data_IF_544073544139
#
_entry.id   IF_544073544139
#
_cell.length_a   1.000
_cell.length_b   1.000
_cell.length_c   1.000
_cell.angle_alpha   90.00
_cell.angle_beta   90.00
_cell.angle_gamma   90.00
#
_symmetry.space_group_name_H-M   'P 1'
#
loop_
_entity.id
_entity.type
_entity.pdbx_description
1 polymer ?
#
# COMPACT_ATOMS: atom_id res chain seq x y z
N UNK A 1 11.63 10.21 7.45
CA UNK A 1 10.42 10.13 8.46
C UNK A 1 10.90 11.00 9.94
N UNK A 2 10.27 11.35 10.47
CA UNK A 2 11.04 12.00 11.86
C UNK A 2 10.39 12.26 12.72
N UNK A 3 10.61 11.33 13.57
CA UNK A 3 9.30 11.26 15.07
C UNK A 3 9.93 12.58 16.15
N UNK A 4 8.33 13.31 16.47
CA UNK A 4 8.84 14.03 17.27
C UNK A 4 8.27 14.89 18.11
N UNK A 5 8.18 15.14 19.75
CA UNK A 5 7.38 15.00 20.48
C UNK A 5 7.50 14.17 21.53
N UNK A 6 8.00 13.24 21.21
CA UNK A 6 8.21 11.72 21.91
C UNK A 6 7.96 11.62 23.39
N UNK A 7 6.53 10.96 23.55
CA UNK A 7 6.19 11.27 25.29
C UNK A 7 5.80 9.66 25.27
N UNK A 8 5.43 9.68 26.41
CA UNK A 8 4.67 8.11 26.89
C UNK A 8 3.28 8.66 27.61
N UNK A 9 2.69 7.49 27.23
CA UNK A 9 0.80 7.53 27.73
C UNK A 9 0.73 6.50 27.97
N UNK A 10 0.04 6.04 29.21
CA UNK A 10 -0.39 4.58 29.66
C UNK A 10 0.69 3.62 29.28
N UNK A 11 2.09 3.88 29.48
CA UNK A 11 2.81 2.55 29.11
C UNK A 11 3.04 2.64 27.70
N UNK A 12 2.81 3.43 26.68
CA UNK A 12 2.85 3.00 25.06
C UNK A 12 3.68 4.90 24.50
N UNK A 13 4.19 4.87 23.63
CA UNK A 13 5.75 5.63 23.05
C UNK A 13 4.48 6.60 22.06
N UNK A 14 4.10 7.80 22.14
CA UNK A 14 3.71 8.34 21.02
C UNK A 14 4.40 9.57 20.74
N UNK A 15 4.23 10.07 19.56
CA UNK A 15 4.59 11.17 18.64
C UNK A 15 4.08 11.73 17.61
N UNK A 16 4.44 13.22 17.07
CA UNK A 16 4.21 13.53 16.27
C UNK A 16 4.57 12.83 14.96
N UNK A 17 5.00 12.19 13.73
CA UNK A 17 5.10 12.22 12.78
C UNK A 17 5.52 12.78 11.71
N UNK A 18 6.73 13.62 11.28
CA UNK A 18 6.67 14.68 10.29
C UNK A 18 7.33 13.52 9.14
N UNK A 19 6.95 13.51 7.68
CA UNK A 19 6.79 12.78 6.70
C UNK A 19 7.31 14.14 5.43
N UNK A 20 8.42 13.90 5.08
CA UNK A 20 9.09 15.02 4.06
C UNK A 20 9.04 14.14 2.80
N UNK A 21 8.58 14.69 1.97
CA UNK A 21 8.71 13.75 0.49
C UNK A 21 10.15 13.65 -0.09
N UNK A 22 10.38 12.55 -0.40
CA UNK A 22 11.75 12.40 -1.09
C UNK A 22 11.22 11.98 -2.54
N UNK A 23 12.20 12.58 -3.80
CA UNK A 23 12.55 11.90 -5.00
C UNK A 23 13.27 10.82 -5.11
N UNK A 24 14.05 10.28 -4.46
CA UNK A 24 14.74 9.29 -4.40
C UNK A 24 14.67 8.42 -3.71
N UNK A 25 13.56 7.37 -3.85
CA UNK A 25 12.83 6.31 -3.43
C UNK A 25 13.70 5.05 -3.88
N UNK A 26 14.64 4.30 -2.89
CA UNK A 26 15.61 3.02 -3.63
C UNK A 26 14.48 1.86 -3.10
N UNK A 27 14.36 0.97 -3.44
CA UNK A 27 14.64 -0.12 -3.57
C UNK A 27 15.18 -0.81 -2.20
N UNK A 28 14.24 -2.08 -1.45
CA UNK A 28 14.37 -2.74 0.00
C UNK A 28 14.56 -3.73 -0.45
N UNK A 29 15.22 -4.56 0.33
CA UNK A 29 15.08 -6.41 0.96
C UNK A 29 14.75 -6.31 2.40
N UNK A 30 13.41 -6.49 2.49
CA UNK A 30 12.83 -6.12 3.48
C UNK A 30 12.63 -7.14 4.56
N UNK A 31 13.46 -6.89 5.58
CA UNK A 31 13.73 -7.90 6.73
C UNK A 31 12.43 -8.82 7.13
N UNK A 32 12.56 -9.82 7.12
CA UNK A 32 11.23 -11.00 7.71
C UNK A 32 10.79 -10.45 9.07
N UNK A 33 11.81 -10.13 9.76
CA UNK A 33 11.08 -10.25 11.21
C UNK A 33 10.07 -8.71 11.64
N UNK A 34 10.66 -8.00 10.71
CA UNK A 34 9.49 -6.64 10.40
C UNK A 34 8.04 -7.15 9.98
N UNK A 35 8.07 -8.55 9.81
CA UNK A 35 6.33 -8.71 9.08
C UNK A 35 5.22 -8.85 9.81
N UNK A 36 5.46 -9.28 11.01
CA UNK A 36 4.37 -9.28 11.89
C UNK A 36 3.94 -8.12 12.42
N UNK A 37 4.75 -6.93 12.52
CA UNK A 37 4.27 -5.51 13.10
C UNK A 37 3.94 -4.66 11.64
N UNK A 38 4.10 -4.74 10.61
CA UNK A 38 3.60 -4.60 9.31
C UNK A 38 2.79 -4.77 8.52
N UNK A 39 2.30 -6.17 9.26
CA UNK A 39 1.13 -7.11 7.88
C UNK A 39 0.24 -5.94 7.29
N UNK A 40 -0.63 -5.36 8.05
CA UNK A 40 -1.53 -4.57 7.66
C UNK A 40 -1.42 -3.55 6.72
N UNK A 41 -0.13 -3.49 6.97
CA UNK A 41 0.99 -2.24 6.07
C UNK A 41 1.07 -2.24 4.50
N UNK A 42 1.04 -3.87 4.40
CA UNK A 42 2.31 -3.92 3.15
C UNK A 42 1.23 -3.31 2.19
N UNK A 43 0.49 -3.32 1.47
CA UNK A 43 -0.21 -3.21 0.59
C UNK A 43 0.31 -1.29 0.58
N UNK A 44 0.12 -0.97 0.98
CA UNK A 44 1.06 0.91 1.04
C UNK A 44 2.06 0.32 0.98
N UNK A 45 3.11 -0.49 1.30
CA UNK A 45 4.87 -0.64 1.63
C UNK A 45 4.55 -1.16 -0.32
N UNK A 46 3.54 -1.53 -1.14
CA UNK A 46 3.75 -2.16 -2.29
C UNK A 46 4.08 -1.12 -2.88
N UNK A 47 2.89 -0.16 -2.58
CA UNK A 47 2.64 0.99 -3.98
C UNK A 47 4.15 2.33 -3.47
N UNK A 48 4.35 2.19 -2.39
CA UNK A 48 5.90 2.98 -2.06
C UNK A 48 7.50 2.16 -3.03
N UNK A 49 7.18 0.77 -2.95
CA UNK A 49 8.20 -0.09 -3.71
C UNK A 49 7.53 0.20 -4.92
N UNK A 50 6.78 0.03 -5.53
CA UNK A 50 6.32 0.85 -7.26
C UNK A 50 7.00 1.95 -7.39
N UNK A 51 6.59 3.31 -6.74
CA UNK A 51 7.89 4.16 -7.44
C UNK A 51 8.98 3.97 -6.99
N UNK A 52 9.60 3.29 -6.35
CA UNK A 52 11.18 2.88 -5.81
C UNK A 52 12.13 2.94 -7.25
N UNK A 53 13.19 3.19 -6.99
CA UNK A 53 14.41 3.07 -8.07
C UNK A 53 14.76 1.30 -7.37
N UNK A 54 14.65 0.37 -8.89
CA UNK A 54 15.45 -0.68 -8.43
C UNK A 54 14.29 -1.81 -7.88
N UNK A 55 14.70 -2.98 -7.36
CA UNK A 55 13.88 -4.23 -7.25
C UNK A 55 13.77 -4.31 -5.31
N UNK A 56 12.63 -4.43 -5.00
CA UNK A 56 12.58 -4.63 -3.75
C UNK A 56 11.30 -5.98 -3.63
N UNK A 57 12.08 -6.88 -2.72
CA UNK A 57 12.11 -7.95 -2.29
C UNK A 57 11.25 -8.20 -0.97
N UNK A 58 10.26 -8.75 -0.73
CA UNK A 58 9.48 -9.21 0.55
C UNK A 58 9.44 -10.55 0.43
N UNK A 59 9.29 -11.11 1.89
CA UNK A 59 9.41 -12.94 1.99
C UNK A 59 8.54 -13.02 3.15
N UNK A 60 8.30 -14.21 3.14
CA UNK A 60 7.67 -14.80 4.31
C UNK A 60 6.57 -14.22 4.99
N UNK A 61 5.65 -14.27 3.48
CA UNK A 61 4.24 -13.58 3.45
C UNK A 61 3.14 -14.15 3.50
N UNK A 62 2.91 -15.51 3.92
CA UNK A 62 1.94 -16.76 4.04
C UNK A 62 0.84 -15.82 4.11
N UNK A 63 1.25 -15.57 5.57
CA UNK A 63 0.17 -14.66 6.67
C UNK A 63 -0.80 -13.72 5.68
N UNK A 64 -0.25 -12.56 4.94
CA UNK A 64 -1.07 -12.01 3.94
C UNK A 64 -2.26 -12.20 3.38
N UNK A 65 -2.12 -13.77 2.75
CA UNK A 65 -3.45 -14.56 1.81
C UNK A 65 -4.08 -14.85 3.27
N UNK A 66 -4.15 -15.15 4.30
CA UNK A 66 -4.86 -15.59 5.44
C UNK A 66 -5.87 -14.38 5.96
N UNK A 67 -6.00 -13.25 5.39
CA UNK A 67 -6.38 -11.96 5.78
C UNK A 67 -8.08 -12.31 5.02
N UNK A 68 -8.68 -10.67 5.16
CA UNK A 68 -10.12 -11.00 4.69
C UNK A 68 -10.11 -11.09 3.23
N UNK A 69 -9.05 -10.78 2.40
CA UNK A 69 -8.84 -11.28 0.98
C UNK A 69 -7.62 -11.80 0.94
N UNK A 70 -7.05 -12.65 0.04
CA UNK A 70 -5.68 -12.94 -0.50
C UNK A 70 -4.49 -11.92 -0.47
N UNK A 71 -4.92 -10.81 0.54
CA UNK A 71 -3.89 -9.70 0.23
C UNK A 71 -2.97 -9.44 -0.72
N UNK A 72 -1.73 -10.83 -0.65
CA UNK A 72 -0.50 -10.64 -0.98
C UNK A 72 -1.09 -10.63 -2.36
N UNK A 73 -1.85 -11.46 -2.71
CA UNK A 73 -2.13 -11.94 -4.46
C UNK A 73 -2.69 -10.50 -4.94
N UNK A 74 -4.14 -9.96 -4.09
CA UNK A 74 -4.35 -8.16 -4.22
C UNK A 74 -3.48 -7.42 -4.44
N UNK A 75 -2.81 -7.52 -4.08
CA UNK A 75 -1.07 -6.38 -3.91
C UNK A 75 -0.57 -6.43 -5.72
N UNK A 76 -0.03 -7.57 -5.80
CA UNK A 76 0.69 -7.99 -6.78
C UNK A 76 -0.05 -7.91 -8.31
N UNK A 77 -1.77 -8.30 -8.21
CA UNK A 77 -2.69 -7.70 -9.17
C UNK A 77 -2.94 -6.29 -9.42
N UNK A 78 -3.16 -5.62 -8.43
CA UNK A 78 -3.25 -4.20 -9.02
C UNK A 78 -2.07 -3.87 -9.10
N UNK A 79 -0.43 -3.83 -8.40
CA UNK A 79 0.73 -3.53 -9.40
C UNK A 79 0.38 -3.80 -10.51
N UNK A 80 0.50 -5.10 -11.20
CA UNK A 80 0.00 -5.16 -12.76
C UNK A 80 -0.55 -4.51 -12.89
N UNK A 81 -1.87 -4.47 -12.93
CA UNK A 81 -3.04 -3.58 -13.95
C UNK A 81 -2.50 -2.39 -13.46
N UNK A 82 -1.63 -1.89 -12.46
CA UNK A 82 -0.33 -0.87 -12.69
C UNK A 82 -0.07 -0.62 -14.03
N UNK A 83 0.82 -1.84 -14.12
CA UNK A 83 1.73 -1.61 -15.45
C UNK A 83 2.74 -1.89 -14.13
N UNK A 84 3.02 -2.50 -13.20
CA UNK A 84 4.22 -2.40 -12.44
C UNK A 84 4.50 -4.04 -12.62
N UNK A 85 5.78 -4.46 -13.25
CA UNK A 85 6.38 -6.13 -12.96
C UNK A 85 6.28 -6.15 -11.59
N UNK A 86 5.77 -7.64 -11.58
CA UNK A 86 6.16 -8.26 -10.07
C UNK A 86 6.36 -9.64 -10.68
N UNK A 87 6.79 -10.55 -9.78
CA UNK A 87 7.61 -11.91 -9.71
C UNK A 87 6.30 -11.94 -7.66
N UNK A 88 6.10 -12.65 -8.21
CA UNK A 88 4.56 -13.09 -7.07
C UNK A 88 5.40 -14.80 -6.57
N UNK A 89 5.20 -15.40 -5.68
CA UNK A 89 5.18 -16.33 -5.27
C UNK A 89 4.16 -16.64 -4.16
N UNK A 90 3.89 -18.52 -3.81
CA UNK A 90 3.20 -18.27 -2.55
C UNK A 90 3.01 -17.47 -0.91
N UNK A 91 4.24 -17.01 -0.85
CA UNK A 91 4.67 -16.85 0.73
C UNK A 91 5.33 -14.76 -0.06
N UNK A 92 5.95 -14.78 -1.47
CA UNK A 92 6.75 -13.94 -1.31
C UNK A 92 6.12 -12.99 -2.96
N UNK A 93 7.08 -12.01 -2.78
CA UNK A 93 6.71 -10.66 -4.01
C UNK A 93 7.52 -10.59 -4.05
N UNK A 94 8.25 -9.96 -5.60
CA UNK A 94 9.24 -9.50 -6.36
C UNK A 94 9.09 -7.89 -7.07
N UNK A 95 9.17 -6.38 -6.68
CA UNK A 95 8.49 -5.52 -7.03
C UNK A 95 9.45 -4.81 -7.88
N UNK A 96 9.41 -4.82 -9.08
CA UNK A 96 10.14 -3.95 -9.95
C UNK A 96 9.48 -2.37 -10.45
N UNK A 97 10.28 -1.76 -9.64
CA UNK A 97 10.23 -0.39 -9.26
C UNK A 97 10.24 0.62 -10.31
N UNK A 98 9.42 2.00 -10.17
CA UNK A 98 9.30 2.82 -11.44
C UNK A 98 9.18 4.00 -10.83
N UNK A 99 9.92 4.82 -10.85
CA UNK A 99 10.31 5.94 -10.10
C UNK A 99 9.26 7.13 -10.46
N UNK A 100 8.90 6.73 -12.30
CA UNK A 100 8.56 7.88 -13.13
C UNK A 100 7.01 7.36 -13.35
N UNK A 101 6.66 6.06 -13.10
CA UNK A 101 5.20 5.44 -13.52
C UNK A 101 4.13 6.84 -13.30
N UNK A 102 3.28 6.95 -14.56
CA UNK A 102 2.14 7.49 -14.67
C UNK A 102 0.94 6.69 -15.50
N UNK A 103 0.04 6.63 -15.10
CA UNK A 103 -0.93 5.80 -15.52
C UNK A 103 -1.93 6.29 -16.56
N UNK A 104 -2.32 6.17 -17.53
CA UNK A 104 -2.85 7.04 -18.68
C UNK A 104 -4.23 6.06 -19.01
N UNK A 105 -4.24 5.50 -18.22
CA UNK A 105 -5.14 3.43 -19.02
C UNK A 105 -6.33 3.44 -17.65
N UNK A 106 -7.89 3.12 -17.71
CA UNK A 106 -8.74 3.19 -17.51
C UNK A 106 -8.43 1.52 -16.40
N UNK A 107 -8.63 1.46 -15.25
CA UNK A 107 -8.41 0.68 -14.18
C UNK A 107 -9.79 0.02 -13.21
N UNK A 108 -10.17 -0.81 -13.45
CA UNK A 108 -11.48 -0.99 -12.77
C UNK A 108 -10.99 -2.49 -11.51
N UNK A 109 -11.27 -2.30 -10.44
CA UNK A 109 -11.50 -2.92 -8.81
C UNK A 109 -12.29 -3.22 -8.79
N UNK A 110 -12.76 -4.65 -8.56
CA UNK A 110 -14.08 -5.60 -8.14
C UNK A 110 -13.07 -6.83 -7.52
N UNK A 111 -14.96 -7.15 -6.67
CA UNK A 111 -14.56 -8.71 -6.70
C UNK A 111 -13.36 -9.42 -5.62
N UNK A 112 -12.74 -8.45 -4.61
CA UNK A 112 -11.85 -8.32 -3.76
C UNK A 112 -12.19 -8.28 -2.26
N UNK A 113 -13.30 -8.68 -1.97
CA UNK A 113 -13.89 -9.97 -0.77
C UNK A 113 -14.33 -8.49 0.01
N UNK A 114 -14.68 -7.54 -0.71
CA UNK A 114 -14.85 -6.23 0.14
C UNK A 114 -13.60 -5.69 1.55
N UNK A 115 -12.80 -6.47 1.01
CA UNK A 115 -11.35 -5.71 1.95
C UNK A 115 -11.08 -4.30 1.67
N UNK A 116 -11.16 -3.99 2.78
CA UNK A 116 -10.87 -2.51 2.74
C UNK A 116 -9.14 -2.20 2.84
N UNK A 117 -8.55 -2.62 3.48
CA UNK A 117 -7.08 -2.86 2.96
C UNK A 117 -7.13 -2.36 1.26
N UNK A 118 -7.52 -3.34 0.31
CA UNK A 118 -7.22 -3.31 -1.04
C UNK A 118 -7.96 -2.36 -1.45
N UNK A 119 -9.14 -1.70 -1.53
CA UNK A 119 -10.00 -0.32 -1.40
C UNK A 119 -8.96 1.07 -1.05
N UNK A 120 -8.40 1.03 0.17
CA UNK A 120 -7.30 1.86 0.35
C UNK A 120 -6.11 1.78 -0.26
N UNK A 121 -5.38 0.84 -0.78
CA UNK A 121 -4.35 0.21 -1.73
C UNK A 121 -4.43 1.21 -2.75
N UNK A 122 -5.60 0.53 -3.28
CA UNK A 122 -6.24 1.03 -4.96
C UNK A 122 -6.18 2.79 -4.67
N UNK A 123 -7.16 3.17 -3.61
CA UNK A 123 -7.65 5.00 -3.72
C UNK A 123 -6.42 5.54 -3.32
N UNK A 124 -5.20 4.92 -3.03
CA UNK A 124 -3.86 5.87 -2.76
C UNK A 124 -3.07 5.74 -4.31
N UNK A 125 -3.45 4.56 -5.00
CA UNK A 125 -2.93 4.46 -5.85
C UNK A 125 -3.36 5.03 -7.12
N UNK A 126 -4.67 5.43 -7.34
CA UNK A 126 -5.36 6.29 -8.00
C UNK A 126 -4.46 7.52 -7.86
N UNK A 127 -5.01 8.24 -6.67
CA UNK A 127 -4.34 9.80 -6.66
C UNK A 127 -2.41 9.94 -6.54
N UNK A 128 -1.97 8.85 -6.60
CA UNK A 128 -0.22 8.89 -6.65
C UNK A 128 0.28 8.48 -8.03
N UNK A 129 -0.15 8.01 -8.74
CA UNK A 129 0.29 7.45 -10.24
C UNK A 129 -0.59 7.71 -11.65
N UNK A 130 -1.69 8.29 -10.71
CA UNK A 130 -2.69 8.83 -12.38
C UNK A 130 -3.85 7.62 -12.81
N UNK A 131 -4.22 7.73 -13.92
CA UNK A 131 -5.30 7.31 -14.54
C UNK A 131 -6.59 7.64 -14.04
N UNK A 132 -7.43 6.97 -14.44
CA UNK A 132 -9.10 6.01 -14.67
C UNK A 132 -9.14 5.27 -13.42
N UNK A 133 -9.71 5.45 -12.20
CA UNK A 133 -9.76 3.97 -11.40
C UNK A 133 -11.13 4.25 -11.61
N UNK A 134 -12.13 3.02 -11.43
CA UNK A 134 -13.14 2.75 -10.89
C UNK A 134 -13.12 1.66 -9.73
N UNK A 135 -13.13 1.58 -8.20
CA UNK A 135 -13.05 1.22 -7.11
C UNK A 135 -14.56 0.77 -6.87
N UNK A 136 -14.80 -0.66 -6.51
CA UNK A 136 -16.13 -0.96 -6.33
C UNK A 136 -16.27 -1.23 -4.92
N UNK A 137 -17.28 -1.50 -4.06
CA UNK A 137 -16.98 -1.91 -2.63
C UNK A 137 -16.68 -0.43 -1.90
N UNK A 138 -17.14 0.56 -2.29
CA UNK A 138 -16.68 1.85 -1.17
C UNK A 138 -16.74 2.08 0.22
N UNK A 139 -18.15 1.05 0.36
CA UNK A 139 -18.63 1.39 1.61
C UNK A 139 -17.72 -0.40 2.64
N UNK A 140 -16.56 -0.74 1.78
CA UNK A 140 -15.95 -1.89 2.83
C UNK A 140 -14.93 -1.08 3.44
N UNK A 141 -15.08 0.60 3.92
CA UNK A 141 -14.12 1.11 4.23
C UNK A 141 -14.80 1.78 5.51
N UNK A 142 -16.06 1.31 6.19
CA UNK A 142 -16.94 1.96 6.56
C UNK A 142 -16.56 1.54 8.34
N UNK A 143 -16.28 0.16 8.37
CA UNK A 143 -16.16 -0.75 9.35
C UNK A 143 -14.95 -0.28 9.65
N UNK A 144 -13.70 0.02 9.43
CA UNK A 144 -12.54 0.26 9.68
C UNK A 144 -11.91 1.31 9.80
N UNK A 145 -12.10 2.24 8.55
CA UNK A 145 -11.91 3.69 8.72
C UNK A 145 -12.81 4.37 7.96
N UNK A 146 -13.82 4.75 9.23
CA UNK A 146 -14.83 5.12 8.18
C UNK A 146 -14.57 7.04 7.29
N UNK A 147 -13.54 8.01 8.39
CA UNK A 147 -13.49 9.25 7.84
C UNK A 147 -12.19 8.89 6.49
N UNK A 148 -11.69 7.79 5.95
CA UNK A 148 -10.99 7.87 4.82
C UNK A 148 -11.32 8.88 3.75
N UNK A 149 -12.44 8.77 3.05
CA UNK A 149 -12.52 9.22 1.70
C UNK A 149 -12.87 10.69 1.86
N UNK A 150 -13.02 10.96 3.07
CA UNK A 150 -13.32 12.88 3.95
C UNK A 150 -11.92 13.06 3.77
N UNK A 151 -10.99 12.45 4.47
CA UNK A 151 -9.62 12.80 4.13
C UNK A 151 -8.92 13.17 3.01
N UNK A 152 -8.98 11.92 2.22
CA UNK A 152 -8.17 11.59 0.64
C UNK A 152 -9.17 12.42 -0.22
N UNK A 153 -9.93 13.41 0.07
CA UNK A 153 -10.59 14.37 -0.66
C UNK A 153 -10.05 15.64 -0.60
N UNK A 154 -9.26 15.98 0.68
CA UNK A 154 -8.63 17.10 1.35
C UNK A 154 -7.84 16.82 0.56
N UNK A 155 -6.44 16.12 0.11
CA UNK A 155 -5.58 16.22 -1.03
C UNK A 155 -5.79 16.55 -2.23
N UNK A 156 -7.30 16.31 -2.82
CA UNK A 156 -7.69 16.65 -4.19
C UNK A 156 -7.66 17.88 -4.66
N UNK A 157 -7.17 18.78 -3.79
CA UNK A 157 -7.21 20.15 -3.99
C UNK A 157 -6.21 20.80 -5.30
#
# INVERSE_FOLDING_TARGET
IFFKNIRSYKGEKISDILVISSKNLRAINCPSILNSSAIDEFLIIFLVAARSKGVSYFKDLSELNQKESPRLNWGAKVLNMMGVKTKLTKTSIKIYGQPNLKIQKKIIIKNYLKDHRVFMMSTIAALTFGGEWKIHDKDSINSSFPSFIKIIKKFNR
#
